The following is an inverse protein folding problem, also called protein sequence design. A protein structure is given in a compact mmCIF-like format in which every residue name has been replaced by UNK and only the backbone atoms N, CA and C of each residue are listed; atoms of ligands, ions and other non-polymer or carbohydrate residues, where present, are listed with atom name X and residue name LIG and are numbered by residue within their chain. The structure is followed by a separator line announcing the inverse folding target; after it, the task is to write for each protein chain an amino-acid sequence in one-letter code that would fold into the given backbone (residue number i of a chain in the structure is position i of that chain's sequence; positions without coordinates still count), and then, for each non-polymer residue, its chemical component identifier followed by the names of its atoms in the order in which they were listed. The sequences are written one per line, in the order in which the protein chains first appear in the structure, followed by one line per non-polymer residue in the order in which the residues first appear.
data_IF_806537736844
#
_entry.id   IF_806537736844
#
_cell.length_a   1.000
_cell.length_b   1.000
_cell.length_c   1.000
_cell.angle_alpha   90.00
_cell.angle_beta   90.00
_cell.angle_gamma   90.00
#
_symmetry.space_group_name_H-M   'P 1'
#
loop_
_entity.id
_entity.type
_entity.pdbx_description
1 polymer ?
#
# COMPACT_ATOMS: atom_id res chain seq x y z
N UNK A 1 -12.83 -15.09 10.65
CA UNK A 1 -12.17 -15.70 9.92
C UNK A 1 -10.75 -14.80 9.36
N UNK A 2 -9.38 -15.04 9.43
CA UNK A 2 -8.39 -14.33 9.02
C UNK A 2 -8.53 -13.90 7.36
N UNK A 3 -8.58 -12.97 6.88
CA UNK A 3 -8.36 -12.67 5.10
C UNK A 3 -6.94 -12.84 5.22
N UNK A 4 -6.78 -13.42 3.63
CA UNK A 4 -5.29 -13.39 3.83
C UNK A 4 -4.36 -12.19 3.41
N UNK A 5 -3.61 -11.88 4.11
CA UNK A 5 -3.62 -10.38 4.37
C UNK A 5 -1.92 -10.52 3.54
N UNK A 6 -1.97 -10.00 2.38
CA UNK A 6 -0.73 -9.73 2.10
C UNK A 6 0.48 -8.79 2.37
N UNK A 7 1.59 -9.09 3.16
CA UNK A 7 2.46 -8.47 3.95
C UNK A 7 3.04 -8.29 2.44
N UNK A 8 4.08 -7.02 2.94
CA UNK A 8 5.39 -6.41 2.39
C UNK A 8 6.56 -6.39 3.27
N UNK A 9 7.43 -6.66 3.72
CA UNK A 9 8.39 -6.66 5.01
C UNK A 9 9.38 -5.55 4.42
N UNK A 10 10.17 -4.72 5.69
CA UNK A 10 10.86 -3.36 5.86
C UNK A 10 12.29 -3.67 4.68
N UNK A 11 12.83 -5.36 4.61
CA UNK A 11 13.99 -5.03 3.49
C UNK A 11 13.63 -4.79 1.84
N UNK A 12 12.32 -4.82 1.48
CA UNK A 12 12.04 -5.32 0.01
C UNK A 12 11.50 -4.15 -0.39
N UNK A 13 12.20 -3.70 -1.61
CA UNK A 13 12.23 -2.48 -2.68
C UNK A 13 11.50 -2.67 -3.72
N UNK A 14 9.99 -2.24 -4.07
CA UNK A 14 9.40 -2.73 -5.13
C UNK A 14 10.05 -1.48 -6.29
N UNK A 15 9.67 -1.60 -7.75
CA UNK A 15 9.75 -0.23 -8.82
C UNK A 15 8.89 -0.95 -9.96
N UNK A 16 7.71 0.04 -9.91
CA UNK A 16 6.81 -0.61 -11.00
C UNK A 16 5.60 -0.85 -10.28
N UNK A 17 4.88 -1.42 -11.26
CA UNK A 17 2.77 -1.67 -10.36
C UNK A 17 2.54 -2.39 -9.39
N UNK A 18 1.92 -2.34 -8.37
CA UNK A 18 1.23 -2.81 -7.42
C UNK A 18 -0.19 -3.49 -7.93
N UNK A 19 -0.95 -4.94 -7.90
CA UNK A 19 -2.04 -4.96 -7.86
C UNK A 19 -2.09 -5.85 -6.66
N UNK A 20 -3.49 -5.59 -6.14
CA UNK A 20 -3.83 -6.30 -5.02
C UNK A 20 -5.63 -6.22 -4.56
N UNK A 21 -6.09 -7.79 -4.64
CA UNK A 21 -7.28 -7.57 -3.57
C UNK A 21 -7.87 -7.80 -2.76
N UNK A 22 -7.02 -8.69 -1.70
CA UNK A 22 -7.27 -8.54 -0.10
C UNK A 22 -6.57 -7.64 0.31
N UNK A 23 -6.50 -7.61 1.80
CA UNK A 23 -5.94 -6.06 2.48
C UNK A 23 -4.13 -6.73 2.27
N UNK A 24 -3.58 -5.57 2.15
CA UNK A 24 -2.31 -5.38 1.83
C UNK A 24 -1.18 -4.51 2.94
N UNK A 25 -0.54 -5.39 3.44
CA UNK A 25 0.66 -4.44 4.68
C UNK A 25 1.65 -4.09 4.36
N UNK A 26 2.31 -2.74 4.30
CA UNK A 26 3.38 -2.49 3.26
C UNK A 26 4.55 -1.48 4.24
N UNK A 27 5.71 -2.16 5.02
CA UNK A 27 6.55 -1.64 5.65
C UNK A 27 8.01 -1.33 4.93
N UNK A 28 8.30 -1.59 3.35
CA UNK A 28 8.91 -1.07 3.10
C UNK A 28 9.51 -0.34 1.98
N UNK A 29 10.28 -0.79 0.86
CA UNK A 29 10.01 1.28 -0.38
C UNK A 29 9.27 0.87 -1.81
N UNK A 30 8.43 1.42 -2.09
CA UNK A 30 7.66 1.61 -3.21
C UNK A 30 8.13 2.52 -4.08
N UNK A 31 8.17 2.03 -5.23
CA UNK A 31 8.66 3.01 -6.10
C UNK A 31 7.64 3.13 -7.71
N UNK A 32 6.77 3.95 -7.64
CA UNK A 32 5.67 3.18 -8.30
C UNK A 32 4.03 3.32 -7.87
N UNK A 33 3.18 2.78 -8.62
CA UNK A 33 1.63 2.84 -8.34
C UNK A 33 0.94 1.66 -7.75
N UNK A 34 0.40 1.68 -7.18
CA UNK A 34 -0.65 0.85 -5.74
C UNK A 34 -1.49 0.97 -6.05
N UNK A 35 -2.07 -0.04 -6.49
CA UNK A 35 -3.84 -0.12 -7.13
C UNK A 35 -4.93 -1.10 -6.21
N UNK A 36 -5.50 -0.91 -5.82
CA UNK A 36 -6.86 -1.79 -5.48
C UNK A 36 -7.97 -1.18 -5.58
N UNK A 37 -9.55 -2.27 -5.97
CA UNK A 37 -10.76 -2.23 -6.39
C UNK A 37 -11.13 -1.94 -5.07
N UNK A 38 -10.87 -2.94 -4.22
CA UNK A 38 -11.81 -3.03 -2.65
C UNK A 38 -10.68 -3.04 -1.36
N UNK A 39 -9.57 -3.66 -1.46
CA UNK A 39 -8.64 -3.82 -0.82
C UNK A 39 -7.92 -2.74 0.50
N UNK A 40 -8.16 -2.95 1.36
CA UNK A 40 -7.33 -2.42 2.42
C UNK A 40 -5.96 -1.99 2.00
N UNK A 41 -5.20 -1.48 2.15
CA UNK A 41 -3.80 -0.66 1.99
C UNK A 41 -3.70 0.01 3.56
N UNK A 42 -2.31 -0.99 4.06
CA UNK A 42 -2.14 -0.17 5.70
C UNK A 42 -0.41 0.21 5.28
N UNK A 43 -0.08 0.79 5.26
CA UNK A 43 1.39 1.55 5.21
C UNK A 43 2.09 1.64 6.35
N UNK A 44 2.85 0.80 7.01
CA UNK A 44 3.87 0.90 7.94
C UNK A 44 4.44 2.24 8.46
N UNK A 45 4.81 2.16 9.45
CA UNK A 45 5.49 3.38 9.75
C UNK A 45 7.26 3.70 9.31
N UNK A 46 7.50 2.33 8.79
CA UNK A 46 9.34 2.30 8.47
C UNK A 46 9.16 2.49 6.55
N UNK A 47 7.74 2.54 6.11
CA UNK A 47 7.37 1.87 4.51
C UNK A 47 7.65 3.74 3.79
N UNK A 48 7.96 3.91 2.91
CA UNK A 48 8.59 5.09 2.18
C UNK A 48 7.79 4.45 0.65
N UNK A 49 6.53 5.40 0.20
CA UNK A 49 5.87 5.27 -1.02
C UNK A 49 6.39 6.68 -2.07
N UNK A 50 6.78 6.33 -3.13
CA UNK A 50 6.65 7.25 -3.91
C UNK A 50 5.96 6.63 -5.26
N UNK A 51 5.12 8.26 -6.05
CA UNK A 51 3.89 7.83 -6.42
C UNK A 51 2.67 7.18 -6.12
N UNK A 52 1.74 7.11 -6.77
CA UNK A 52 0.67 6.57 -6.93
C UNK A 52 -0.39 5.41 -6.10
N UNK A 53 -1.25 6.05 -5.28
CA UNK A 53 -1.95 4.73 -3.91
C UNK A 53 -3.10 5.18 -4.14
N UNK A 54 -3.93 4.01 -5.01
CA UNK A 54 -5.46 4.07 -5.27
C UNK A 54 -5.98 2.57 -4.22
N UNK A 55 -6.91 2.82 -2.91
CA UNK A 55 -7.33 1.73 -2.36
C UNK A 55 -8.54 1.92 -2.35
N UNK A 56 -9.58 0.74 -2.01
CA UNK A 56 -10.49 1.07 -1.17
C UNK A 56 -10.64 1.74 0.20
N UNK A 57 -9.72 1.87 1.12
CA UNK A 57 -9.31 1.85 2.29
C UNK A 57 -7.84 2.26 2.67
N UNK A 58 -7.19 3.64 2.58
CA UNK A 58 -5.77 3.32 3.17
C UNK A 58 -5.98 4.45 4.62
N UNK A 59 -4.59 2.89 5.14
CA UNK A 59 -4.16 3.65 6.20
C UNK A 59 -2.80 4.15 6.02
N UNK A 60 -2.23 5.11 6.74
CA UNK A 60 -0.77 5.83 6.30
C UNK A 60 -0.57 6.14 7.65
N UNK A 61 0.99 5.42 8.22
CA UNK A 61 1.86 5.26 9.12
C UNK A 61 3.19 5.70 9.39
N UNK A 62 3.32 5.87 7.71
CA UNK A 62 4.81 5.80 7.03
C UNK A 62 4.93 7.06 6.73
N UNK A 63 5.79 6.96 5.06
CA UNK A 63 5.93 8.27 4.47
C UNK A 63 5.37 8.05 3.10
N UNK A 64 4.18 8.48 2.46
CA UNK A 64 4.01 8.82 1.06
C UNK A 64 4.53 10.14 0.42
N UNK A 65 4.81 9.98 -0.88
CA UNK A 65 5.24 10.77 -1.50
C UNK A 65 4.48 10.68 -2.99
N UNK A 66 3.26 11.53 -3.15
CA UNK A 66 2.59 11.17 -4.46
C UNK A 66 0.96 11.20 -4.37
N UNK A 67 0.00 11.31 -5.45
CA UNK A 67 -1.20 11.15 -4.71
C UNK A 67 -2.19 10.07 -4.27
N UNK A 68 -2.82 9.85 -3.35
CA UNK A 68 -4.00 9.06 -2.41
C UNK A 68 -5.05 9.61 -3.25
N UNK A 69 -5.57 8.02 -3.64
CA UNK A 69 -7.14 8.29 -4.11
C UNK A 69 -7.67 7.05 -3.02
N UNK A 70 -8.43 7.55 -2.18
CA UNK A 70 -9.39 6.30 -1.47
C UNK A 70 -10.83 6.50 -1.63
N UNK A 71 -11.44 5.23 -1.62
CA UNK A 71 -12.99 5.38 -1.84
C UNK A 71 -13.98 5.60 -0.20
N UNK A 72 -13.21 5.44 0.67
CA UNK A 72 -13.23 5.49 1.87
C UNK A 72 -11.43 6.18 2.94
N UNK A 73 -11.60 6.88 3.98
CA UNK A 73 -10.83 7.44 4.64
C UNK A 73 -10.85 7.51 6.32
#
# INVERSE_FOLDING_TARGET
MANPTNVLSSGIEIIGSIRFSNDMIIDGKIDGEIMSDKGKVTIGENANIKGDVTAGEVKVYGKVEGKITSQRC
#
